data_IF_457888155166
#
_entry.id   IF_457888155166
#
_cell.length_a   1.000
_cell.length_b   1.000
_cell.length_c   1.000
_cell.angle_alpha   90.00
_cell.angle_beta   90.00
_cell.angle_gamma   90.00
#
_symmetry.space_group_name_H-M   'P 1'
#
loop_
_entity.id
_entity.type
_entity.pdbx_description
1 polymer ?
#
# COMPACT_ATOMS: atom_id res chain seq x y z
N UNK A 1 5.85 18.31 -0.54
CA UNK A 1 5.20 17.06 -0.01
C UNK A 1 3.81 17.53 -0.12
N UNK A 2 2.83 18.28 0.33
CA UNK A 2 1.65 18.82 0.30
C UNK A 2 0.69 18.58 -1.55
N UNK A 3 1.19 19.87 -2.21
CA UNK A 3 0.89 19.23 -3.35
C UNK A 3 1.01 17.83 -4.46
N UNK A 4 2.40 17.36 -3.80
CA UNK A 4 2.58 16.43 -4.22
C UNK A 4 1.51 14.77 -3.92
N UNK A 5 1.12 15.10 -2.37
CA UNK A 5 0.11 14.48 -2.69
C UNK A 5 -1.11 14.60 -2.72
N UNK A 6 -1.77 16.03 -2.93
CA UNK A 6 -2.97 15.99 -3.60
C UNK A 6 -2.66 15.63 -5.42
N UNK A 7 -1.80 16.05 -5.99
CA UNK A 7 -1.31 15.51 -7.22
C UNK A 7 -1.50 13.91 -7.55
N UNK A 8 -0.75 12.98 -5.88
CA UNK A 8 -1.32 11.36 -6.02
C UNK A 8 -2.46 11.07 -5.91
N UNK A 9 -3.22 11.59 -4.96
CA UNK A 9 -4.59 10.73 -4.43
C UNK A 9 -5.77 11.42 -5.62
N UNK A 10 -5.52 12.80 -6.33
CA UNK A 10 -6.22 12.69 -7.80
C UNK A 10 -5.82 11.87 -8.74
N UNK A 11 -4.69 11.45 -8.78
CA UNK A 11 -4.14 10.51 -9.76
C UNK A 11 -4.74 9.25 -9.85
N UNK A 12 -4.71 8.77 -8.57
CA UNK A 12 -5.56 7.34 -7.90
C UNK A 12 -6.68 7.31 -7.91
N UNK A 13 -7.48 8.28 -7.91
CA UNK A 13 -8.99 8.56 -7.66
C UNK A 13 -9.43 8.50 -9.24
N UNK A 14 -8.73 9.37 -10.00
CA UNK A 14 -9.26 9.05 -11.74
C UNK A 14 -8.83 8.03 -12.48
N UNK A 15 -7.11 7.55 -12.08
CA UNK A 15 -7.04 6.19 -12.76
C UNK A 15 -7.63 4.88 -12.20
N UNK A 16 -8.95 4.72 -12.32
CA UNK A 16 -9.87 3.44 -12.13
C UNK A 16 -8.82 2.25 -13.31
N UNK A 17 -8.94 1.02 -12.11
CA UNK A 17 -8.65 -0.21 -12.95
C UNK A 17 -7.73 -0.42 -14.08
N UNK A 18 -6.46 0.40 -14.11
CA UNK A 18 -5.14 0.28 -14.82
C UNK A 18 -5.07 -1.15 -14.18
N UNK A 19 -5.23 -2.31 -14.51
CA UNK A 19 -4.76 -3.87 -14.52
C UNK A 19 -3.18 -3.11 -14.19
N UNK A 20 -2.86 -3.46 -13.01
CA UNK A 20 -1.33 -3.23 -12.53
C UNK A 20 -0.44 -4.09 -13.36
N UNK A 21 -0.21 -3.60 -14.88
CA UNK A 21 0.43 -4.43 -15.70
C UNK A 21 2.13 -4.42 -14.85
N UNK A 22 2.51 -5.33 -14.45
CA UNK A 22 3.61 -5.29 -13.65
C UNK A 22 5.02 -4.72 -14.81
N UNK A 23 4.70 -5.00 -16.28
CA UNK A 23 5.52 -5.10 -17.36
C UNK A 23 5.71 -3.70 -17.57
N UNK A 24 4.84 -2.54 -17.00
CA UNK A 24 5.55 -1.26 -17.15
C UNK A 24 5.65 0.22 -16.08
N UNK A 25 5.74 -1.17 -15.39
CA UNK A 25 6.25 0.02 -14.06
C UNK A 25 7.87 -0.34 -14.08
N UNK A 26 8.59 0.82 -14.15
CA UNK A 26 9.95 1.01 -14.09
C UNK A 26 10.89 0.41 -13.45
N UNK A 27 10.33 0.11 -12.20
CA UNK A 27 11.15 -0.80 -10.93
C UNK A 27 11.09 -2.21 -11.48
N UNK A 28 10.00 -2.82 -12.13
CA UNK A 28 9.38 -4.35 -12.70
C UNK A 28 10.79 -4.20 -13.99
N UNK A 29 10.82 -3.45 -14.97
CA UNK A 29 11.46 -3.44 -15.99
C UNK A 29 13.06 -3.66 -15.54
N UNK A 30 13.70 -3.16 -14.31
CA UNK A 30 14.95 -3.04 -13.67
C UNK A 30 15.11 -4.42 -12.90
N UNK A 31 13.99 -4.91 -12.50
CA UNK A 31 14.47 -6.15 -11.37
C UNK A 31 14.00 -7.59 -12.61
N UNK A 32 13.62 -6.89 -13.91
CA UNK A 32 13.75 -8.11 -14.82
C UNK A 32 15.26 -8.15 -15.68
N UNK A 33 15.69 -6.96 -15.97
CA UNK A 33 17.53 -6.54 -15.89
C UNK A 33 18.06 -7.29 -15.07
N UNK A 34 18.09 -7.64 -14.21
CA UNK A 34 18.82 -8.05 -12.96
C UNK A 34 18.50 -9.72 -12.68
N UNK A 35 17.32 -9.58 -12.52
CA UNK A 35 17.10 -11.34 -12.16
C UNK A 35 16.06 -11.39 -13.19
N UNK A 36 15.94 -12.98 -13.55
CA UNK A 36 14.97 -13.60 -14.68
C UNK A 36 13.64 -13.79 -13.83
N UNK A 37 12.80 -12.91 -14.07
CA UNK A 37 10.80 -13.09 -13.30
C UNK A 37 10.69 -13.41 -14.69
N UNK A 38 9.79 -15.08 -14.13
CA UNK A 38 8.59 -15.66 -15.13
C UNK A 38 7.29 -15.16 -14.42
N UNK A 39 6.62 -15.35 -15.52
CA UNK A 39 5.56 -14.71 -16.29
C UNK A 39 4.27 -15.40 -15.46
N UNK A 40 4.25 -16.51 -15.03
CA UNK A 40 3.59 -18.15 -14.62
C UNK A 40 3.56 -17.83 -12.54
N UNK A 41 2.21 -17.82 -12.48
CA UNK A 41 2.19 -18.61 -10.92
C UNK A 41 2.38 -19.23 -10.66
N UNK A 42 3.26 -19.49 -9.86
CA UNK A 42 3.94 -21.16 -9.42
C UNK A 42 3.36 -21.68 -8.34
N UNK A 43 2.09 -21.54 -8.04
CA UNK A 43 1.47 -21.82 -6.12
C UNK A 43 2.29 -20.42 -5.64
N UNK A 44 2.61 -21.23 -3.97
CA UNK A 44 3.18 -20.22 -3.17
C UNK A 44 4.54 -20.02 -3.07
N UNK A 45 5.24 -20.16 -4.13
CA UNK A 45 6.64 -20.20 -3.92
C UNK A 45 7.43 -19.02 -4.44
N UNK A 46 7.71 -18.36 -3.76
CA UNK A 46 8.88 -16.71 -4.22
C UNK A 46 10.15 -17.09 -5.36
N UNK A 47 9.71 -18.19 -5.43
CA UNK A 47 10.98 -18.60 -6.28
C UNK A 47 10.79 -20.01 -7.59
N UNK A 48 10.94 -19.81 -8.79
CA UNK A 48 10.97 -21.08 -9.31
C UNK A 48 12.39 -21.74 -9.82
N UNK A 49 12.26 -23.16 -9.81
CA UNK A 49 13.49 -23.63 -10.43
C UNK A 49 13.53 -24.34 -11.54
N UNK A 50 13.32 -23.66 -12.93
CA UNK A 50 13.30 -24.33 -13.95
C UNK A 50 14.67 -24.71 -14.44
N UNK A 51 14.83 -26.13 -14.97
CA UNK A 51 16.36 -26.63 -15.29
C UNK A 51 16.79 -25.71 -16.37
N UNK A 52 17.79 -25.21 -15.52
CA UNK A 52 18.98 -24.23 -16.41
C UNK A 52 18.43 -23.06 -15.76
N UNK A 53 18.20 -21.97 -15.38
CA UNK A 53 17.86 -20.82 -14.63
C UNK A 53 17.17 -20.46 -13.32
N UNK A 54 17.60 -19.56 -12.26
CA UNK A 54 16.71 -19.07 -11.37
C UNK A 54 15.91 -17.80 -11.74
N UNK A 55 14.77 -18.21 -11.22
CA UNK A 55 13.56 -17.14 -11.67
C UNK A 55 12.85 -16.85 -10.26
N UNK A 56 12.76 -15.68 -10.32
CA UNK A 56 11.69 -15.09 -9.49
C UNK A 56 10.20 -14.82 -9.88
N UNK A 57 8.74 -15.23 -9.03
CA UNK A 57 8.03 -15.23 -9.17
C UNK A 57 6.87 -14.43 -9.05
N UNK A 58 6.28 -13.91 -9.78
CA UNK A 58 5.53 -12.39 -9.66
C UNK A 58 4.91 -11.89 -8.32
N UNK A 59 4.89 -13.07 -7.19
CA UNK A 59 4.78 -12.73 -5.26
C UNK A 59 5.76 -12.34 -4.85
N UNK A 60 7.19 -12.49 -5.36
CA UNK A 60 8.11 -11.74 -4.85
C UNK A 60 8.58 -10.88 -4.99
N UNK A 61 7.95 -10.58 -6.73
CA UNK A 61 8.35 -8.85 -7.02
C UNK A 61 7.39 -7.75 -6.37
N UNK A 62 5.86 -8.34 -6.33
CA UNK A 62 5.11 -7.39 -5.42
C UNK A 62 5.47 -7.24 -3.62
N UNK A 63 6.33 -8.83 -3.30
CA UNK A 63 6.79 -8.44 -1.73
C UNK A 63 7.85 -7.34 -2.16
N UNK A 64 8.98 -7.09 -2.99
CA UNK A 64 9.87 -6.67 -2.91
C UNK A 64 9.53 -4.96 -2.91
N UNK A 65 8.46 -4.77 -3.76
CA UNK A 65 8.07 -3.62 -3.77
C UNK A 65 7.41 -3.19 -2.74
N UNK A 66 6.69 -3.66 -2.16
CA UNK A 66 6.12 -3.37 -0.59
C UNK A 66 7.13 -3.45 0.34
N UNK A 67 7.92 -3.85 0.66
CA UNK A 67 9.17 -3.54 1.43
C UNK A 67 10.34 -2.49 1.04
N UNK A 68 10.35 -2.14 -0.38
CA UNK A 68 11.04 -1.20 -0.43
C UNK A 68 10.12 0.40 -0.28
N UNK A 69 8.97 0.10 -1.04
CA UNK A 69 7.64 1.51 -0.28
C UNK A 69 7.75 1.76 1.18
N UNK A 70 8.03 0.60 1.99
CA UNK A 70 7.76 1.05 3.28
C UNK A 70 9.30 1.28 3.96
N UNK A 71 9.94 0.98 3.15
CA UNK A 71 11.71 1.90 4.02
C UNK A 71 11.74 3.19 3.12
N UNK A 72 10.98 3.42 1.97
CA UNK A 72 11.24 4.78 1.91
C UNK A 72 9.88 5.86 2.24
N UNK A 73 8.87 5.24 2.92
CA UNK A 73 8.01 5.86 3.81
C UNK A 73 8.96 6.16 5.31
N UNK A 74 9.46 5.09 5.82
CA UNK A 74 10.60 5.00 6.80
C UNK A 74 11.02 6.12 7.20
N UNK A 75 11.86 6.59 5.62
CA UNK A 75 12.94 7.61 5.50
C UNK A 75 12.23 9.21 6.03
N UNK A 76 10.98 9.51 6.09
CA UNK A 76 9.90 10.53 6.69
C UNK A 76 9.63 10.19 7.70
N UNK A 77 9.37 9.49 7.78
CA UNK A 77 8.35 8.94 9.40
C UNK A 77 9.59 8.78 10.42
N UNK A 78 10.97 8.84 9.90
CA UNK A 78 11.84 8.55 10.88
C UNK A 78 11.99 10.18 11.67
N UNK A 79 12.10 11.34 10.72
CA UNK A 79 12.35 12.49 11.84
C UNK A 79 11.14 12.98 12.17
N UNK A 80 9.63 12.31 11.46
CA UNK A 80 8.34 13.25 12.42
C UNK A 80 8.54 12.01 13.94
N UNK A 81 8.62 10.96 14.17
CA UNK A 81 8.49 10.37 15.00
C UNK A 81 9.74 10.56 15.86
N UNK A 82 11.36 11.22 15.79
CA UNK A 82 11.92 11.43 16.63
C UNK A 82 11.31 12.83 17.02
N UNK A 83 10.50 13.49 16.57
CA UNK A 83 9.99 14.86 16.91
C UNK A 83 9.51 14.33 17.91
N UNK A 84 8.56 13.41 18.22
CA UNK A 84 8.02 13.25 19.57
C UNK A 84 8.78 12.15 20.54
N UNK A 85 9.30 11.36 19.80
CA UNK A 85 10.35 10.37 20.74
C UNK A 85 11.80 9.88 20.32
N UNK A 86 12.90 10.45 21.56
CA UNK A 86 13.75 10.18 21.62
C UNK A 86 14.77 8.87 21.52
N UNK A 87 13.76 7.85 21.54
CA UNK A 87 14.22 6.32 22.02
C UNK A 87 14.52 5.51 20.90
N UNK A 88 15.80 5.68 20.13
CA UNK A 88 15.90 4.67 19.07
C UNK A 88 15.75 3.90 18.93
N UNK A 89 16.16 2.72 19.83
CA UNK A 89 15.59 1.50 19.84
C UNK A 89 14.22 0.93 19.83
N UNK A 90 13.26 2.41 20.29
CA UNK A 90 11.63 1.45 19.89
C UNK A 90 11.51 1.60 18.75
N UNK A 91 12.25 2.56 18.02
CA UNK A 91 12.14 3.23 16.37
C UNK A 91 12.83 2.04 15.59
N UNK A 92 13.71 1.35 15.85
CA UNK A 92 14.42 0.77 15.51
C UNK A 92 13.66 -0.87 15.16
N UNK A 93 13.09 -1.28 16.52
CA UNK A 93 12.72 -2.20 17.30
C UNK A 93 11.09 -2.32 16.14
N UNK A 94 10.70 -1.16 16.62
CA UNK A 94 9.40 -1.48 15.61
C UNK A 94 9.16 -1.61 14.31
N UNK A 95 9.90 -0.74 13.50
CA UNK A 95 10.05 -1.15 11.97
C UNK A 95 10.33 -2.69 11.79
N UNK A 96 11.76 -3.06 12.41
CA UNK A 96 12.18 -4.68 12.33
C UNK A 96 10.53 -5.51 12.52
N UNK A 97 10.20 -5.29 12.94
CA UNK A 97 8.74 -5.85 13.75
C UNK A 97 7.81 -5.97 12.86
N UNK A 98 7.66 -4.67 12.09
CA UNK A 98 6.89 -4.51 10.98
C UNK A 98 7.25 -5.41 9.78
N UNK A 99 8.46 -5.75 9.48
CA UNK A 99 8.82 -6.20 8.50
C UNK A 99 8.94 -8.06 8.76
N UNK A 100 9.32 -8.31 9.87
CA UNK A 100 9.25 -9.67 10.13
C UNK A 100 7.90 -10.24 9.72
N UNK A 101 6.62 -9.62 10.10
CA UNK A 101 5.81 -9.66 10.06
C UNK A 101 4.89 -9.99 8.44
N UNK A 102 5.68 -9.24 7.67
CA UNK A 102 5.15 -8.79 6.32
C UNK A 102 4.47 -10.56 5.77
N UNK A 103 5.47 -11.99 5.93
CA UNK A 103 5.32 -12.89 5.59
C UNK A 103 3.85 -13.52 5.53
N UNK A 104 3.32 -13.05 6.82
CA UNK A 104 2.10 -13.94 7.08
C UNK A 104 0.47 -12.62 6.68
N UNK A 105 1.40 -11.45 6.62
CA UNK A 105 -0.14 -10.53 6.16
C UNK A 105 0.50 -10.70 4.80
N UNK A 106 1.23 -11.24 3.89
CA UNK A 106 0.95 -11.13 2.27
C UNK A 106 -0.02 -12.23 2.19
N UNK A 107 0.10 -13.31 2.94
CA UNK A 107 -0.77 -14.50 2.44
C UNK A 107 -1.78 -14.20 2.81
N UNK A 108 -2.07 -13.70 4.12
CA UNK A 108 -3.75 -12.93 4.36
C UNK A 108 -4.22 -12.03 2.97
N UNK A 109 -3.57 -10.94 2.54
CA UNK A 109 -3.50 -9.94 1.52
C UNK A 109 -4.02 -10.17 0.92
N UNK A 110 -3.30 -11.71 0.10
CA UNK A 110 -3.13 -12.37 -1.28
C UNK A 110 -5.20 -12.29 -1.51
N UNK A 111 -5.36 -13.46 -0.10
CA UNK A 111 -6.89 -13.63 0.18
C UNK A 111 -7.45 -12.85 0.09
N UNK A 112 -7.84 -11.73 0.60
CA UNK A 112 -8.35 -10.76 1.44
C UNK A 112 -8.00 -9.61 0.20
N UNK A 113 -7.23 -9.52 -0.89
CA UNK A 113 -7.45 -8.66 -2.49
C UNK A 113 -8.52 -8.30 -2.85
N UNK A 114 -9.74 -8.87 -2.95
CA UNK A 114 -11.30 -9.24 -3.56
C UNK A 114 -11.78 -7.89 -2.17
N UNK A 115 -11.77 -7.98 -1.67
CA UNK A 115 -12.50 -7.14 -0.43
C UNK A 115 -11.92 -5.68 -0.32
N UNK A 116 -10.58 -5.54 -0.95
CA UNK A 116 -10.21 -3.86 -0.81
C UNK A 116 -10.06 -3.25 -1.78
N UNK A 117 -11.34 -3.20 -2.92
CA UNK A 117 -11.91 -2.31 -4.18
C UNK A 117 -12.27 -0.76 -3.32
N UNK A 118 -12.70 -0.55 -2.42
CA UNK A 118 -12.94 0.53 -2.10
C UNK A 118 -11.48 1.20 -1.37
N UNK A 119 -10.51 0.78 -0.59
CA UNK A 119 -9.71 0.97 -0.08
C UNK A 119 -9.22 2.47 -0.53
N UNK A 120 -8.69 1.86 -1.97
CA UNK A 120 -7.90 2.90 -3.28
C UNK A 120 -8.75 4.33 -2.87
N UNK A 121 -10.02 3.77 -2.78
CA UNK A 121 -10.53 5.52 -3.11
C UNK A 121 -10.45 6.02 -1.83
N UNK A 122 -10.59 5.28 -0.55
CA UNK A 122 -10.46 5.70 1.03
C UNK A 122 -9.32 6.19 0.63
N UNK A 123 -7.85 5.87 0.27
CA UNK A 123 -6.56 5.97 0.79
C UNK A 123 -6.22 7.81 -0.72
N UNK A 124 -7.24 7.84 -1.38
CA UNK A 124 -7.24 8.77 -2.02
C UNK A 124 -7.43 10.04 -1.59
N UNK A 125 -8.39 9.85 -1.11
CA UNK A 125 -9.61 10.71 -0.47
C UNK A 125 -8.25 11.29 1.12
N UNK A 126 -7.51 10.34 1.68
CA UNK A 126 -6.91 10.49 2.78
C UNK A 126 -5.43 11.35 2.42
N UNK A 127 -4.47 10.99 0.92
CA UNK A 127 -3.58 11.94 0.58
C UNK A 127 -4.29 13.09 0.26
N UNK A 128 -4.98 13.36 -0.46
CA UNK A 128 -5.43 14.68 -0.83
C UNK A 128 -6.27 15.64 0.85
N UNK A 129 -6.87 15.02 1.60
CA UNK A 129 -6.78 15.36 2.46
C UNK A 129 -5.97 15.51 3.61
N UNK A 130 -4.54 14.65 3.91
CA UNK A 130 -3.19 15.67 4.10
C UNK A 130 -2.84 16.29 3.33
N UNK A 131 -2.52 16.53 2.07
CA UNK A 131 -1.56 17.47 1.15
C UNK A 131 -2.51 18.55 1.58
N UNK A 132 -3.35 19.40 1.50
CA UNK A 132 -4.30 20.19 1.81
C UNK A 132 -4.09 20.40 2.98
N UNK A 133 -4.36 19.98 4.08
CA UNK A 133 -3.83 20.11 5.76
C UNK A 133 -2.23 20.88 5.39
N UNK A 134 -1.43 19.91 5.03
CA UNK A 134 0.34 20.20 4.90
C UNK A 134 -0.03 21.97 3.71
N UNK A 135 -0.41 22.18 2.86
CA UNK A 135 -0.54 23.25 1.97
C UNK A 135 -0.80 24.31 3.23
N UNK A 136 -1.46 24.27 3.88
CA UNK A 136 -2.73 24.78 4.77
C UNK A 136 -1.93 25.40 5.76
N UNK A 137 -0.80 24.65 6.44
CA UNK A 137 0.09 24.68 7.68
C UNK A 137 1.35 25.92 7.20
N UNK A 138 1.66 26.00 5.81
CA UNK A 138 2.36 26.69 4.98
C UNK A 138 1.51 28.56 4.90
N UNK A 139 0.35 28.50 4.96
CA UNK A 139 0.14 29.64 5.25
C UNK A 139 -0.73 30.41 6.63
N UNK A 140 -0.15 29.37 7.25
CA UNK A 140 0.07 29.80 8.76
C UNK A 140 -1.30 29.36 9.93
N UNK A 141 -2.04 28.76 9.09
CA UNK A 141 -3.41 28.23 9.76
C UNK A 141 -2.48 26.88 10.78
N UNK A 142 -2.89 26.70 12.00
CA UNK A 142 -2.64 25.76 12.27
C UNK A 142 -3.97 24.56 12.41
N UNK A 143 -4.03 23.73 11.87
CA UNK A 143 -5.12 22.72 11.97
C UNK A 143 -5.03 21.65 13.05
N UNK A 144 -5.62 21.49 14.37
CA UNK A 144 -5.46 20.54 15.22
C UNK A 144 -5.07 18.85 14.81
N UNK A 145 -4.10 18.71 14.89
CA UNK A 145 -3.64 17.31 15.05
C UNK A 145 -4.25 16.28 15.37
N UNK A 146 -5.16 16.37 16.26
CA UNK A 146 -5.82 15.35 17.00
C UNK A 146 -7.75 15.28 15.89
N UNK A 147 -7.80 16.40 15.34
CA UNK A 147 -9.07 16.89 14.56
C UNK A 147 -8.48 15.91 13.51
N UNK A 148 -7.47 16.02 12.66
CA UNK A 148 -6.78 15.63 11.52
C UNK A 148 -6.84 13.92 12.06
N UNK A 149 -6.33 13.74 12.93
CA UNK A 149 -6.44 12.23 12.69
C UNK A 149 -7.63 11.64 13.00
N UNK A 150 -8.91 12.28 13.64
CA UNK A 150 -10.04 11.80 13.49
C UNK A 150 -10.62 11.71 11.80
N UNK A 151 -10.50 12.56 11.62
CA UNK A 151 -10.72 13.01 10.39
C UNK A 151 -10.34 11.48 9.24
N UNK A 152 -8.81 11.25 9.07
CA UNK A 152 -8.16 10.59 8.21
C UNK A 152 -8.91 8.91 9.10
N UNK A 153 -8.88 8.72 10.27
CA UNK A 153 -9.29 7.57 11.19
C UNK A 153 -10.70 7.43 10.44
N UNK A 154 -11.70 8.72 10.32
CA UNK A 154 -13.21 7.91 10.33
C UNK A 154 -13.00 8.17 8.18
N UNK A 155 -12.57 8.33 7.76
CA UNK A 155 -12.06 7.79 6.13
C UNK A 155 -11.65 6.62 5.87
N UNK A 156 -10.59 6.20 6.56
CA UNK A 156 -9.75 4.61 6.84
C UNK A 156 -11.29 3.79 7.12
N UNK A 157 -12.19 4.14 8.07
CA UNK A 157 -12.92 3.37 8.77
C UNK A 157 -14.34 3.18 8.04
N UNK A 158 -14.48 4.09 7.21
CA UNK A 158 -16.11 4.25 6.25
C UNK A 158 -15.68 3.84 5.35
N UNK A 159 -14.08 3.35 4.65
CA UNK A 159 -13.86 3.04 3.55
C UNK A 159 -13.88 1.46 3.66
N UNK A 160 -13.20 0.71 4.95
CA UNK A 160 -13.13 -0.60 5.13
C UNK A 160 -14.69 -0.88 5.55
N UNK A 161 -15.35 -0.09 5.88
CA UNK A 161 -16.85 -0.68 6.42
C UNK A 161 -17.76 -1.13 5.39
N UNK A 162 -17.46 0.61 4.13
CA UNK A 162 -18.11 0.44 2.80
C UNK A 162 -17.25 -0.91 2.07
N UNK A 163 -15.98 -1.67 2.00
CA UNK A 163 -15.58 -2.30 1.22
C UNK A 163 -16.19 -3.50 1.70
N UNK A 164 -16.17 -4.15 3.27
CA UNK A 164 -16.31 -5.18 3.74
C UNK A 164 -18.35 -5.38 3.15
N UNK A 165 -18.91 -4.67 3.79
CA UNK A 165 -20.54 -4.45 3.69
C UNK A 165 -20.33 -5.36 1.96
N UNK A 166 -20.13 -4.61 1.21
CA UNK A 166 -20.22 -4.50 -0.50
C UNK A 166 -19.83 -5.74 -1.07
N UNK A 167 -18.91 -6.50 -0.56
CA UNK A 167 -18.28 -7.67 -1.28
C UNK A 167 -18.89 -8.91 -0.28
N UNK A 168 -19.50 -8.56 0.52
CA UNK A 168 -20.26 -9.62 1.18
C UNK A 168 -21.81 -9.73 -0.13
N UNK A 169 -22.47 -9.09 -0.44
CA UNK A 169 -23.50 -7.99 -1.01
C UNK A 169 -23.39 -8.47 -2.74
N UNK A 170 -21.33 -8.75 -2.79
CA UNK A 170 -21.06 -9.66 -4.09
C UNK A 170 -21.10 -10.80 -4.10
N UNK A 171 -20.53 -11.41 -3.49
CA UNK A 171 -20.79 -13.17 -3.24
C UNK A 171 -22.06 -13.84 -3.39
N UNK A 172 -23.04 -13.45 -2.80
CA UNK A 172 -24.48 -13.55 -2.48
C UNK A 172 -24.95 -13.46 -3.82
N UNK A 173 -24.50 -12.46 -4.26
CA UNK A 173 -24.88 -12.59 -6.42
C UNK A 173 -25.10 -13.24 -7.02
N UNK A 174 -23.49 -13.96 -6.72
CA UNK A 174 -23.10 -15.16 -7.65
C UNK A 174 -23.76 -16.54 -7.49
N UNK A 175 -24.23 -16.63 -6.35
CA UNK A 175 -24.47 -18.08 -5.55
C UNK A 175 -25.70 -18.40 -5.83
N UNK A 176 -26.15 -17.03 -6.28
CA UNK A 176 -27.86 -17.09 -6.45
C UNK A 176 -28.49 -17.69 -7.99
N UNK A 177 -27.23 -17.47 -8.86
CA UNK A 177 -26.88 -17.73 -10.48
C UNK A 177 -26.39 -19.27 -10.77
N UNK A 178 -26.43 -19.56 -10.24
CA UNK A 178 -25.51 -21.30 -10.49
C UNK A 178 -26.63 -22.00 -10.19
#
# INVERSE_FOLDING_TARGET
LGAFLIFTGIKMSVGGEEEVHPERNPFIKLTRRFFPVTNFYDGQQFTTHKPGYFALTPLALVLMMVETTDLIFAVDSIPAIFGVTQKPFIIFTSNVFAILGLRSLYFLLAGAMSYFTYLKFGLSLVLIFIGLKMLVVIVGYHIDTLLSLIIVAGIIFTSVMSSLVLSQLRDEKDSSKE
#
